data_IF_365502125414
#
_entry.id   IF_365502125414
#
_cell.length_a   1.000
_cell.length_b   1.000
_cell.length_c   1.000
_cell.angle_alpha   90.00
_cell.angle_beta   90.00
_cell.angle_gamma   90.00
#
_symmetry.space_group_name_H-M   'P 1'
#
loop_
_entity.id
_entity.type
_entity.pdbx_description
1 polymer ?
#
# COMPACT_ATOMS: atom_id res chain seq x y z
N UNK A 1 2.25 -27.95 -0.99
CA UNK A 1 3.40 -27.58 -0.99
C UNK A 1 4.04 -26.87 0.14
N UNK A 2 4.50 -27.44 1.60
CA UNK A 2 4.13 -27.37 2.49
C UNK A 2 5.70 -26.47 3.48
N UNK A 3 6.79 -26.23 2.77
CA UNK A 3 8.02 -26.06 2.95
C UNK A 3 8.21 -25.07 2.64
N UNK A 4 7.88 -24.36 2.13
CA UNK A 4 8.55 -22.83 1.22
C UNK A 4 9.80 -23.18 1.04
N UNK A 5 10.38 -24.37 0.55
CA UNK A 5 11.32 -24.74 -0.27
C UNK A 5 10.94 -25.41 -1.72
N UNK A 6 10.66 -24.61 -2.95
CA UNK A 6 10.19 -25.22 -4.19
C UNK A 6 11.00 -26.79 -3.92
N UNK A 7 9.86 -27.71 -4.71
CA UNK A 7 10.93 -29.50 -5.00
C UNK A 7 12.23 -29.01 -5.94
N UNK A 8 13.17 -29.51 -5.58
CA UNK A 8 14.45 -29.48 -6.20
C UNK A 8 14.70 -29.60 -7.95
N UNK A 9 13.35 -29.75 -8.26
CA UNK A 9 13.50 -29.69 -9.90
C UNK A 9 11.97 -28.88 -9.96
N UNK A 10 11.40 -27.85 -8.99
CA UNK A 10 10.43 -27.33 -9.63
C UNK A 10 10.60 -26.26 -10.86
N UNK A 11 10.32 -26.15 -11.60
CA UNK A 11 10.32 -25.74 -13.02
C UNK A 11 9.88 -24.04 -12.46
N UNK A 12 10.68 -22.99 -11.88
CA UNK A 12 10.70 -21.84 -11.12
C UNK A 12 10.71 -20.92 -12.30
N UNK A 13 11.51 -20.91 -13.65
CA UNK A 13 11.07 -19.92 -14.63
C UNK A 13 9.97 -20.26 -15.81
N UNK A 14 9.48 -21.49 -15.76
CA UNK A 14 8.58 -22.08 -16.50
C UNK A 14 7.45 -21.16 -16.77
N UNK A 15 6.92 -20.52 -15.46
CA UNK A 15 6.04 -19.32 -15.32
C UNK A 15 6.11 -18.29 -16.23
N UNK A 16 7.37 -17.61 -16.24
CA UNK A 16 7.58 -16.56 -16.66
C UNK A 16 8.03 -16.75 -17.91
N UNK A 17 8.50 -18.19 -18.77
CA UNK A 17 8.77 -18.83 -19.99
C UNK A 17 7.54 -18.47 -21.09
N UNK A 18 6.64 -19.37 -20.01
CA UNK A 18 5.46 -19.23 -20.67
C UNK A 18 4.70 -18.12 -21.18
N UNK A 19 5.08 -16.86 -20.36
CA UNK A 19 4.35 -15.43 -20.36
C UNK A 19 5.11 -14.50 -21.39
N UNK A 20 6.45 -15.21 -22.02
CA UNK A 20 7.56 -14.80 -22.79
C UNK A 20 7.25 -15.35 -24.25
N UNK A 21 6.55 -16.51 -23.94
CA UNK A 21 6.05 -17.15 -25.82
C UNK A 21 4.75 -16.78 -26.18
N UNK A 22 3.73 -16.29 -24.68
CA UNK A 22 2.61 -15.45 -25.29
C UNK A 22 2.76 -14.02 -25.84
N UNK A 23 4.20 -13.29 -25.01
CA UNK A 23 4.13 -12.10 -25.86
C UNK A 23 4.57 -11.99 -27.01
N UNK A 24 5.69 -13.19 -27.40
CA UNK A 24 6.34 -13.45 -28.70
C UNK A 24 5.17 -13.79 -30.04
N UNK A 25 3.98 -14.33 -29.28
CA UNK A 25 2.88 -14.71 -30.25
C UNK A 25 2.19 -13.36 -30.35
N UNK A 26 1.73 -12.24 -29.19
CA UNK A 26 0.90 -11.02 -29.86
C UNK A 26 2.26 -9.74 -29.28
N UNK A 27 3.41 -9.69 -30.53
CA UNK A 27 3.79 -8.54 -30.17
C UNK A 27 3.32 -7.21 -29.63
N UNK A 28 2.32 -6.77 -30.67
CA UNK A 28 1.44 -5.80 -30.90
C UNK A 28 0.69 -5.44 -29.61
N UNK A 29 0.09 -6.45 -28.80
CA UNK A 29 -0.83 -6.09 -27.31
C UNK A 29 -0.17 -5.57 -26.37
N UNK A 30 -0.40 -4.50 -25.91
CA UNK A 30 0.25 -3.70 -25.13
C UNK A 30 0.03 -4.27 -23.95
N UNK A 31 -1.60 -5.05 -23.70
CA UNK A 31 -1.96 -5.16 -22.28
C UNK A 31 -1.52 -6.74 -21.53
N UNK A 32 -1.06 -7.52 -23.02
CA UNK A 32 -0.23 -8.22 -22.73
C UNK A 32 1.33 -8.16 -22.57
N UNK A 33 1.60 -7.53 -23.11
CA UNK A 33 3.09 -6.85 -22.87
C UNK A 33 3.13 -5.81 -20.96
N UNK A 34 1.97 -5.57 -21.39
CA UNK A 34 1.82 -4.98 -19.65
C UNK A 34 2.03 -6.26 -18.49
N UNK A 35 1.51 -7.06 -19.00
CA UNK A 35 1.27 -7.94 -18.10
C UNK A 35 2.50 -9.27 -17.73
N UNK A 36 3.03 -9.31 -18.56
CA UNK A 36 4.71 -9.79 -18.67
C UNK A 36 5.15 -8.85 -18.23
N UNK A 37 5.41 -7.82 -18.46
CA UNK A 37 6.56 -6.70 -17.75
C UNK A 37 6.29 -6.36 -16.42
N UNK A 38 4.86 -6.34 -15.82
CA UNK A 38 4.40 -6.59 -14.42
C UNK A 38 4.81 -8.09 -13.48
N UNK A 39 4.85 -8.87 -13.98
CA UNK A 39 5.66 -10.49 -13.86
C UNK A 39 7.15 -10.08 -13.30
N UNK A 40 7.61 -9.91 -14.39
CA UNK A 40 9.37 -9.52 -14.16
C UNK A 40 9.47 -8.56 -12.93
N UNK A 41 8.59 -7.64 -12.84
CA UNK A 41 9.22 -6.31 -11.53
C UNK A 41 8.71 -7.47 -10.54
N UNK A 42 7.61 -8.11 -10.55
CA UNK A 42 7.10 -8.74 -9.59
C UNK A 42 8.29 -9.92 -9.04
N UNK A 43 8.86 -10.76 -9.90
CA UNK A 43 9.81 -11.62 -9.48
C UNK A 43 11.40 -10.70 -9.20
N UNK A 44 11.37 -9.29 -10.26
CA UNK A 44 12.64 -8.90 -9.10
C UNK A 44 11.98 -8.71 -8.19
N UNK A 45 11.36 -7.95 -7.25
CA UNK A 45 10.76 -7.64 -5.97
C UNK A 45 11.01 -9.01 -5.23
N UNK A 46 10.46 -10.23 -5.32
CA UNK A 46 10.89 -11.31 -4.76
C UNK A 46 12.13 -11.63 -5.02
N UNK A 47 13.04 -11.34 -5.57
CA UNK A 47 14.53 -11.69 -5.43
C UNK A 47 15.49 -10.25 -4.54
N UNK A 48 14.44 -9.18 -4.99
CA UNK A 48 15.95 -7.91 -3.44
C UNK A 48 15.26 -8.76 -2.20
N UNK A 49 13.73 -8.76 -2.11
CA UNK A 49 13.57 -9.19 -0.68
C UNK A 49 13.00 -7.49 -0.33
N UNK A 50 12.91 -7.51 1.23
CA UNK A 50 12.37 -6.29 1.87
C UNK A 50 13.37 -5.60 2.87
N UNK A 51 14.79 -6.51 3.22
CA UNK A 51 15.78 -5.84 3.34
C UNK A 51 16.70 -4.51 2.63
N UNK A 52 17.65 -3.80 3.58
CA UNK A 52 18.56 -2.49 3.34
C UNK A 52 19.00 -3.05 2.20
N UNK A 53 19.21 -2.40 0.69
CA UNK A 53 19.88 -2.23 -0.41
C UNK A 53 21.39 -2.49 -0.02
N UNK A 54 22.26 -2.40 0.78
CA UNK A 54 23.56 -3.14 1.37
C UNK A 54 23.43 -4.42 2.36
N UNK A 55 22.52 -4.96 2.66
CA UNK A 55 22.14 -5.96 2.63
C UNK A 55 21.63 -7.31 1.57
N UNK A 56 21.79 -6.91 0.33
CA UNK A 56 20.94 -7.34 -0.38
C UNK A 56 21.97 -8.46 -1.08
N UNK A 57 22.30 -9.73 -1.34
CA UNK A 57 23.45 -10.40 -2.10
C UNK A 57 23.39 -10.55 -3.75
N UNK A 58 24.98 -9.77 -4.12
CA UNK A 58 25.01 -10.07 -4.97
C UNK A 58 24.02 -10.37 -5.86
N UNK A 59 24.54 -11.88 -6.07
CA UNK A 59 23.37 -12.45 -6.90
C UNK A 59 21.92 -12.32 -6.90
N UNK A 60 21.24 -11.73 -5.96
CA UNK A 60 19.90 -11.28 -5.80
C UNK A 60 19.76 -9.86 -6.28
N UNK A 61 20.24 -8.83 -6.66
CA UNK A 61 20.39 -7.52 -6.57
C UNK A 61 20.93 -7.94 -8.73
N UNK A 62 21.33 -8.78 -8.71
CA UNK A 62 21.67 -9.11 -10.36
C UNK A 62 20.58 -9.45 -10.84
N UNK A 63 19.71 -9.92 -10.14
CA UNK A 63 18.20 -11.23 -10.80
C UNK A 63 17.24 -10.08 -10.76
N UNK A 64 17.27 -9.36 -10.23
CA UNK A 64 16.43 -8.20 -9.85
C UNK A 64 17.02 -7.50 -11.02
N UNK A 65 17.90 -6.49 -11.25
CA UNK A 65 18.43 -6.13 -12.85
C UNK A 65 17.84 -6.65 -13.65
N UNK A 66 18.40 -7.65 -13.84
CA UNK A 66 17.88 -8.54 -15.33
C UNK A 66 16.43 -8.63 -15.36
N UNK A 67 15.52 -9.05 -14.47
CA UNK A 67 14.03 -8.84 -14.39
C UNK A 67 13.81 -7.23 -14.70
N UNK A 68 14.08 -6.10 -14.01
CA UNK A 68 14.33 -4.95 -14.72
C UNK A 68 14.52 -4.47 -15.80
N UNK A 69 15.42 -4.87 -15.76
CA UNK A 69 15.89 -4.41 -17.69
C UNK A 69 15.22 -5.10 -18.66
N UNK A 70 14.50 -6.74 -18.14
CA UNK A 70 13.48 -7.13 -19.07
C UNK A 70 11.83 -6.15 -19.25
N UNK A 71 11.66 -5.99 -18.20
CA UNK A 71 10.45 -5.34 -18.17
C UNK A 71 10.54 -3.89 -18.88
N UNK A 72 11.58 -3.03 -18.42
CA UNK A 72 11.68 -1.52 -19.45
C UNK A 72 11.68 -2.35 -20.67
N UNK A 73 13.22 -3.06 -21.34
CA UNK A 73 13.08 -3.31 -22.77
C UNK A 73 11.28 -4.35 -23.30
N UNK A 74 10.87 -4.82 -22.70
CA UNK A 74 9.42 -4.90 -23.06
C UNK A 74 8.07 -3.69 -22.74
N UNK A 75 8.08 -2.68 -21.78
CA UNK A 75 7.64 -1.69 -22.10
C UNK A 75 8.03 -0.16 -22.98
N UNK A 76 9.53 -0.29 -23.49
CA UNK A 76 9.54 0.90 -24.64
C UNK A 76 9.29 0.87 -25.87
N UNK A 77 8.72 -0.78 -26.17
CA UNK A 77 7.68 -0.73 -27.21
C UNK A 77 6.50 -0.06 -26.97
N UNK A 78 5.97 0.48 -25.77
CA UNK A 78 5.02 0.92 -25.89
C UNK A 78 4.83 2.10 -24.84
N UNK A 79 5.50 3.36 -25.21
CA UNK A 79 5.70 4.29 -24.59
C UNK A 79 4.12 5.16 -23.62
N UNK A 80 4.17 5.27 -23.01
CA UNK A 80 2.44 5.93 -22.75
C UNK A 80 2.22 6.94 -22.87
N UNK A 81 2.73 7.57 -23.42
CA UNK A 81 2.31 8.88 -23.98
C UNK A 81 1.29 8.79 -25.45
N UNK A 82 1.16 7.78 -26.17
CA UNK A 82 0.75 7.39 -27.11
C UNK A 82 -0.62 6.52 -27.04
N UNK A 83 -1.00 6.13 -25.72
CA UNK A 83 -1.59 5.33 -24.74
C UNK A 83 -2.21 6.28 -23.42
N UNK A 84 -3.72 6.58 -23.54
CA UNK A 84 -3.79 6.72 -22.46
C UNK A 84 -5.07 5.71 -21.40
N UNK A 85 -3.85 4.43 -21.26
CA UNK A 85 -4.04 3.55 -20.59
C UNK A 85 -3.44 3.68 -19.44
N UNK A 86 -4.54 3.52 -17.58
CA UNK A 86 -3.65 3.83 -16.39
C UNK A 86 -3.15 2.38 -16.13
N UNK A 87 -3.43 1.02 -16.84
CA UNK A 87 -2.79 0.05 -16.63
C UNK A 87 -1.41 0.09 -16.87
N UNK A 88 -0.71 1.00 -18.58
CA UNK A 88 0.21 0.71 -18.62
C UNK A 88 0.67 1.42 -18.06
N UNK A 89 0.41 2.79 -17.75
CA UNK A 89 1.20 3.87 -16.98
C UNK A 89 1.58 3.65 -15.44
N UNK A 90 0.97 2.79 -15.11
CA UNK A 90 0.79 1.85 -13.52
C UNK A 90 2.34 0.99 -13.95
N UNK A 91 2.88 0.05 -14.90
CA UNK A 91 3.58 -0.49 -15.20
C UNK A 91 4.87 0.07 -14.96
N UNK A 92 4.88 1.49 -16.06
CA UNK A 92 5.89 2.32 -16.37
C UNK A 92 6.15 2.91 -14.85
N UNK A 93 5.72 3.20 -14.24
CA UNK A 93 5.75 3.63 -12.54
C UNK A 93 6.30 2.84 -11.70
N UNK A 94 5.62 1.29 -12.39
CA UNK A 94 6.63 0.36 -11.51
C UNK A 94 7.82 0.32 -11.67
N UNK A 95 8.50 0.27 -13.08
CA UNK A 95 9.69 -0.06 -13.44
C UNK A 95 10.56 1.11 -13.56
N UNK A 96 9.77 1.87 -13.00
CA UNK A 96 10.89 3.71 -12.70
C UNK A 96 11.26 4.15 -11.28
N UNK A 97 10.19 2.89 -10.28
CA UNK A 97 10.55 2.80 -9.31
C UNK A 97 11.56 1.58 -8.76
N UNK A 98 12.04 0.78 -9.41
CA UNK A 98 13.04 0.02 -9.08
C UNK A 98 14.40 0.00 -9.95
N UNK A 99 14.19 1.26 -11.05
CA UNK A 99 15.84 1.71 -11.33
C UNK A 99 16.08 2.91 -11.05
N UNK A 100 17.41 3.75 -11.22
CA UNK A 100 18.08 5.07 -11.13
C UNK A 100 16.81 6.03 -12.02
N UNK A 101 16.32 6.70 -11.36
CA UNK A 101 15.70 7.76 -12.06
C UNK A 101 15.66 9.14 -11.68
N UNK A 102 15.56 9.92 -11.91
CA UNK A 102 15.56 11.48 -11.77
C UNK A 102 14.15 11.15 -11.22
N UNK A 103 13.85 12.22 -9.66
CA UNK A 103 12.96 12.57 -9.02
C UNK A 103 12.09 13.29 -9.69
N UNK A 104 11.95 14.27 -10.56
CA UNK A 104 10.83 14.92 -11.09
C UNK A 104 9.89 14.02 -12.64
N UNK A 105 11.18 12.86 -12.85
CA UNK A 105 10.57 11.73 -13.85
C UNK A 105 9.65 11.35 -12.76
N UNK A 106 9.85 10.38 -12.25
CA UNK A 106 9.11 9.91 -10.94
C UNK A 106 7.75 10.71 -10.74
N UNK A 107 7.62 11.98 -9.98
CA UNK A 107 6.62 12.53 -9.72
C UNK A 107 5.77 12.80 -11.31
N UNK A 108 6.29 13.15 -12.38
CA UNK A 108 5.83 13.23 -13.37
C UNK A 108 4.89 11.94 -13.70
N UNK A 109 5.08 11.12 -13.72
CA UNK A 109 4.62 9.73 -13.73
C UNK A 109 3.67 9.63 -13.30
N UNK A 110 3.93 10.04 -11.85
CA UNK A 110 2.67 9.50 -10.61
C UNK A 110 1.42 10.33 -11.34
N UNK A 111 1.71 11.77 -10.96
CA UNK A 111 0.96 13.16 -11.52
C UNK A 111 0.27 11.87 -12.57
N UNK A 112 0.84 12.74 -13.76
CA UNK A 112 0.20 11.61 -15.33
C UNK A 112 -1.00 10.40 -15.26
N UNK A 113 -0.07 9.57 -13.98
CA UNK A 113 -1.51 8.23 -13.59
C UNK A 113 -2.11 8.72 -12.66
N UNK A 114 -2.05 9.25 -11.54
CA UNK A 114 -3.31 10.02 -10.80
C UNK A 114 -4.37 10.53 -12.37
N UNK A 115 -4.20 11.46 -12.71
CA UNK A 115 -4.91 12.19 -13.70
C UNK A 115 -5.62 11.18 -14.34
N UNK A 116 -4.96 9.92 -14.62
CA UNK A 116 -5.55 9.11 -15.91
C UNK A 116 -6.78 8.34 -14.76
N UNK A 117 -6.57 8.05 -13.65
CA UNK A 117 -7.48 7.04 -13.01
C UNK A 117 -7.42 7.63 -10.96
N UNK A 118 -7.83 8.98 -10.97
CA UNK A 118 -7.78 9.62 -9.48
C UNK A 118 -8.29 8.84 -8.47
N UNK A 119 -9.52 7.90 -8.54
CA UNK A 119 -9.90 7.35 -7.61
C UNK A 119 -8.73 5.88 -7.08
N UNK A 120 -8.04 5.61 -7.32
CA UNK A 120 -7.05 4.85 -7.30
C UNK A 120 -5.96 5.32 -6.36
N UNK A 121 -6.55 4.88 -5.23
CA UNK A 121 -5.75 5.06 -3.45
C UNK A 121 -4.58 4.75 -3.87
N UNK A 122 -4.32 3.64 -4.05
CA UNK A 122 -2.84 2.73 -4.21
C UNK A 122 -2.07 3.64 -5.19
N UNK A 123 -2.09 4.10 -6.36
CA UNK A 123 -1.55 5.33 -6.92
C UNK A 123 -0.61 6.37 -5.98
N UNK A 124 -1.87 7.11 -5.58
CA UNK A 124 -0.79 8.12 -4.05
C UNK A 124 0.30 7.69 -3.27
N UNK A 125 -0.37 6.36 -2.34
CA UNK A 125 0.44 5.93 -1.65
C UNK A 125 1.51 5.27 -1.94
N UNK A 126 1.60 4.83 -3.44
CA UNK A 126 3.12 3.92 -4.26
C UNK A 126 3.92 5.09 -4.13
N UNK A 127 3.45 6.47 -4.81
CA UNK A 127 4.03 8.17 -4.84
C UNK A 127 4.80 8.47 -3.53
N UNK A 128 4.20 8.77 -2.65
CA UNK A 128 4.10 9.31 -1.57
C UNK A 128 5.64 8.24 -0.82
N UNK A 129 5.39 6.51 -1.04
CA UNK A 129 6.50 5.82 -0.71
C UNK A 129 7.99 5.87 -1.60
N UNK A 130 7.46 6.11 -2.96
CA UNK A 130 8.63 6.43 -3.72
C UNK A 130 9.40 7.57 -3.42
N UNK A 131 8.92 8.77 -3.15
CA UNK A 131 9.50 9.95 -2.52
C UNK A 131 10.09 9.60 -1.50
N UNK A 132 10.02 8.89 -0.28
CA UNK A 132 10.89 9.24 0.39
C UNK A 132 12.45 8.78 0.39
N UNK A 133 13.25 9.26 1.00
CA UNK A 133 14.83 9.68 0.85
C UNK A 133 15.58 8.58 0.86
N UNK A 134 15.19 7.23 0.97
CA UNK A 134 15.78 5.81 0.60
C UNK A 134 15.61 5.21 -0.86
N UNK A 135 14.63 6.12 -1.56
CA UNK A 135 14.74 5.79 -2.78
C UNK A 135 14.63 6.74 -3.61
N UNK A 136 13.75 7.96 -4.35
CA UNK A 136 14.46 8.65 -5.27
C UNK A 136 14.34 10.57 -4.68
N UNK A 137 13.27 10.29 -3.24
CA UNK A 137 12.76 11.54 -3.18
C UNK A 137 13.53 12.26 -1.74
N UNK A 138 12.98 13.26 -1.38
CA UNK A 138 13.25 13.90 0.35
C UNK A 138 11.97 13.66 0.83
N UNK A 139 11.90 14.08 2.19
CA UNK A 139 10.75 14.40 2.69
C UNK A 139 10.18 15.93 2.63
N UNK A 140 10.93 16.58 2.03
CA UNK A 140 10.60 18.12 1.40
C UNK A 140 9.56 17.95 0.09
N UNK A 141 10.51 17.07 -1.19
CA UNK A 141 9.58 16.52 -2.15
C UNK A 141 7.98 15.66 -1.59
N UNK A 142 8.28 14.53 -1.13
CA UNK A 142 7.24 14.19 -0.30
C UNK A 142 6.06 15.52 0.37
N UNK A 143 6.16 16.01 1.19
CA UNK A 143 5.60 17.39 1.32
C UNK A 143 4.52 18.00 0.81
N UNK A 144 5.59 18.68 -0.62
CA UNK A 144 5.18 19.89 -1.48
C UNK A 144 4.05 18.78 -2.26
N UNK A 145 4.91 17.39 -2.85
CA UNK A 145 3.77 16.36 -3.75
C UNK A 145 2.47 15.96 -3.07
N UNK A 146 2.40 16.05 -1.72
CA UNK A 146 1.06 15.23 -0.97
C UNK A 146 0.12 16.42 -0.90
N UNK A 147 0.49 18.00 -0.55
CA UNK A 147 -0.38 18.73 -0.94
C UNK A 147 -0.82 19.03 -2.02
N UNK A 148 0.04 18.97 -3.57
CA UNK A 148 0.31 18.83 -4.55
C UNK A 148 -1.38 18.22 -4.96
N UNK A 149 -0.91 16.65 -4.51
CA UNK A 149 -2.07 16.16 -4.93
C UNK A 149 -3.42 16.50 -4.09
N UNK A 150 -3.52 16.63 -3.09
CA UNK A 150 -4.54 17.07 -2.73
C UNK A 150 -5.18 18.05 -3.20
N UNK A 151 -4.40 19.26 -3.54
CA UNK A 151 -5.10 20.25 -4.25
C UNK A 151 -6.08 19.55 -5.68
N UNK A 152 -4.82 18.57 -6.50
CA UNK A 152 -5.47 17.86 -7.84
C UNK A 152 -6.81 17.54 -7.28
N UNK A 153 -6.78 16.98 -6.30
CA UNK A 153 -7.83 15.66 -6.07
C UNK A 153 -8.83 16.51 -5.11
N UNK A 154 -9.03 17.58 -5.03
CA UNK A 154 -9.76 18.32 -4.07
C UNK A 154 -11.23 17.80 -4.53
N UNK A 155 -11.47 17.97 -5.85
CA UNK A 155 -12.89 17.39 -5.80
C UNK A 155 -13.19 15.86 -5.71
N UNK A 156 -12.71 15.14 -5.62
CA UNK A 156 -12.65 13.74 -5.50
C UNK A 156 -12.75 13.46 -4.39
N UNK A 157 -11.29 14.05 -3.10
CA UNK A 157 -10.89 13.24 -2.05
C UNK A 157 -10.73 14.38 -0.96
N UNK A 158 -11.04 15.91 -1.14
CA UNK A 158 -11.04 16.65 -0.57
C UNK A 158 -9.74 16.96 0.18
N UNK A 159 -9.21 17.11 1.35
CA UNK A 159 -7.79 16.99 2.14
C UNK A 159 -7.23 15.18 1.84
N UNK A 160 -8.26 14.38 0.86
CA UNK A 160 -7.70 12.69 1.33
C UNK A 160 -6.68 12.65 -0.04
N UNK A 161 -6.48 13.12 -0.89
CA UNK A 161 -5.04 13.21 -1.49
C UNK A 161 -4.28 13.72 -0.77
N UNK A 162 -3.44 14.57 0.34
CA UNK A 162 -2.51 14.66 1.25
C UNK A 162 -2.70 13.04 2.12
N UNK A 163 -3.30 12.91 2.38
CA UNK A 163 -3.59 11.75 3.58
C UNK A 163 -3.00 10.48 2.77
N UNK A 164 -3.48 9.84 1.64
CA UNK A 164 -3.42 8.91 0.61
C UNK A 164 -1.55 8.86 0.47
N UNK A 165 -1.26 10.01 -0.02
CA UNK A 165 0.09 10.02 -0.61
C UNK A 165 1.26 9.77 0.88
N UNK A 166 0.25 10.55 2.50
CA UNK A 166 1.36 10.37 3.49
C UNK A 166 1.21 9.03 3.92
N UNK A 167 0.64 8.23 3.50
CA UNK A 167 -0.20 6.69 4.35
C UNK A 167 1.06 5.92 4.70
N UNK A 168 1.90 5.69 3.51
CA UNK A 168 2.94 4.51 3.42
C UNK A 168 4.04 5.17 3.98
N UNK A 169 4.02 6.14 3.94
CA UNK A 169 5.19 7.01 4.13
C UNK A 169 5.92 7.76 5.74
N UNK A 170 4.75 7.69 5.85
CA UNK A 170 4.92 7.67 7.75
C UNK A 170 5.27 6.75 8.46
N UNK A 171 4.72 5.54 8.17
CA UNK A 171 5.15 4.05 9.13
C UNK A 171 5.91 3.79 8.11
N UNK A 172 6.91 4.30 7.53
CA UNK A 172 7.98 3.89 7.03
C UNK A 172 9.15 4.91 7.37
N UNK A 173 8.83 5.51 7.68
CA UNK A 173 10.27 7.00 7.74
C UNK A 173 9.92 8.03 9.09
N UNK A 174 10.66 7.75 10.15
CA UNK A 174 10.14 8.65 11.18
C UNK A 174 10.47 10.03 10.96
N UNK A 175 11.03 10.69 9.48
CA UNK A 175 11.45 11.85 9.60
C UNK A 175 10.09 12.42 8.77
N UNK A 176 9.58 12.03 7.85
CA UNK A 176 8.31 11.94 7.54
C UNK A 176 7.18 12.20 8.63
N UNK A 177 7.12 10.81 9.34
CA UNK A 177 6.32 10.91 10.40
C UNK A 177 5.97 12.59 11.49
N UNK A 178 7.58 12.60 11.74
CA UNK A 178 7.49 13.77 12.68
C UNK A 178 7.40 15.18 11.87
N UNK A 179 7.39 15.34 10.49
CA UNK A 179 7.33 16.73 10.16
C UNK A 179 5.87 16.94 9.49
N UNK A 180 4.65 15.56 9.20
CA UNK A 180 3.97 15.29 8.88
C UNK A 180 2.74 16.74 9.71
N UNK A 181 2.27 17.01 8.47
CA UNK A 181 1.29 18.48 9.38
C UNK A 181 -0.02 17.14 9.55
N UNK A 182 -0.22 17.02 10.56
CA UNK A 182 -1.17 16.41 11.40
C UNK A 182 -2.50 16.41 11.17
N UNK A 183 -2.82 17.87 11.52
CA UNK A 183 -4.25 18.31 11.41
C UNK A 183 -4.91 18.11 10.05
N UNK A 184 -3.84 18.40 8.74
CA UNK A 184 -4.72 17.74 7.32
C UNK A 184 -4.64 16.62 7.67
N UNK A 185 -3.65 15.50 7.95
CA UNK A 185 -3.87 14.28 7.44
C UNK A 185 -4.99 13.67 8.27
N UNK A 186 -5.37 14.36 9.20
CA UNK A 186 -6.53 13.98 9.76
C UNK A 186 -8.21 14.41 9.65
N UNK A 187 -7.97 15.36 8.82
CA UNK A 187 -9.00 16.04 7.82
C UNK A 187 -8.76 15.06 6.48
N UNK A 188 -7.85 14.60 6.08
CA UNK A 188 -8.31 13.88 4.69
C UNK A 188 -8.74 12.73 5.35
N UNK A 189 -8.75 12.27 6.62
CA UNK A 189 -9.16 10.52 6.96
C UNK A 189 -10.19 11.12 6.73
N UNK A 190 -11.40 12.00 7.56
CA UNK A 190 -12.42 12.65 7.42
C UNK A 190 -12.95 12.41 6.07
N UNK A 191 -12.45 13.20 5.47
CA UNK A 191 -12.78 13.73 3.83
C UNK A 191 -13.06 12.04 3.02
N UNK A 192 -12.18 11.38 2.96
CA UNK A 192 -11.69 10.07 2.46
C UNK A 192 -13.61 9.05 3.03
N UNK A 193 -13.31 9.20 4.17
CA UNK A 193 -14.44 8.27 4.90
C UNK A 193 -15.60 8.91 4.79
N UNK A 194 -16.07 9.83 4.09
CA UNK A 194 -17.05 10.70 4.02
C UNK A 194 -17.25 10.40 2.63
N UNK A 195 -16.80 10.31 1.84
CA UNK A 195 -16.73 10.62 0.50
C UNK A 195 -16.85 8.51 -0.22
N UNK A 196 -16.50 8.17 0.75
CA UNK A 196 -15.96 6.55 0.05
C UNK A 196 -16.13 5.78 1.56
N UNK A 197 -17.34 5.10 1.47
CA UNK A 197 -18.20 4.53 2.33
C UNK A 197 -17.74 3.30 2.77
N UNK A 198 -17.27 2.37 1.65
CA UNK A 198 -16.86 1.23 1.08
C UNK A 198 -16.10 0.52 2.34
N UNK A 199 -16.34 -1.16 2.28
CA UNK A 199 -15.84 -1.46 3.56
C UNK A 199 -14.32 -1.94 3.59
N UNK A 200 -13.97 -1.92 2.60
CA UNK A 200 -12.37 -2.38 2.15
C UNK A 200 -11.86 -0.76 2.86
N UNK A 201 -11.76 0.37 2.34
CA UNK A 201 -11.43 1.37 2.57
C UNK A 201 -11.50 1.97 3.98
N UNK A 202 -12.63 1.67 4.74
CA UNK A 202 -12.72 1.68 6.11
C UNK A 202 -12.27 0.40 7.02
N UNK A 203 -12.05 -0.65 6.49
CA UNK A 203 -11.07 -1.84 7.36
C UNK A 203 -9.41 -1.00 7.09
N UNK A 204 -9.19 -1.03 5.77
CA UNK A 204 -7.94 -0.18 5.51
C UNK A 204 -7.70 0.71 6.58
N UNK A 205 -8.27 1.65 6.43
CA UNK A 205 -8.07 2.91 7.47
C UNK A 205 -8.58 2.56 9.02
N UNK A 206 -9.23 1.92 9.67
CA UNK A 206 -8.99 1.57 10.66
C UNK A 206 -7.85 0.94 10.89
N UNK A 207 -7.64 -0.25 10.67
CA UNK A 207 -6.61 -1.39 10.73
C UNK A 207 -5.59 -0.88 10.68
N UNK A 208 -5.41 0.28 9.82
CA UNK A 208 -4.08 1.28 9.85
C UNK A 208 -3.93 2.20 11.29
N UNK A 209 -4.44 2.79 11.61
CA UNK A 209 -4.85 3.61 12.99
C UNK A 209 -4.50 2.72 13.51
N UNK A 210 -5.38 1.56 13.96
CA UNK A 210 -5.74 1.00 14.89
C UNK A 210 -3.84 -0.14 15.40
N UNK A 211 -3.76 -0.66 14.10
CA UNK A 211 -2.37 -1.35 14.15
C UNK A 211 -1.10 -0.60 13.74
N UNK A 212 -0.92 -0.14 12.70
CA UNK A 212 0.29 0.32 12.05
C UNK A 212 0.70 1.29 12.82
N UNK A 213 -0.08 2.23 12.98
CA UNK A 213 0.02 3.37 14.37
C UNK A 213 -0.04 3.36 15.54
N UNK A 214 -0.39 2.58 15.78
CA UNK A 214 -0.64 1.97 17.55
C UNK A 214 0.45 1.39 17.91
N UNK A 215 1.16 0.92 16.88
CA UNK A 215 2.65 -0.12 17.38
C UNK A 215 3.44 1.39 17.61
N UNK A 216 4.17 1.67 18.86
CA UNK A 216 5.28 2.56 18.74
C UNK A 216 6.02 2.28 19.83
N UNK A 217 6.62 1.19 19.73
CA UNK A 217 7.68 0.73 20.13
C UNK A 217 9.08 1.31 19.69
N UNK A 218 9.69 1.61 20.62
CA UNK A 218 10.79 2.51 21.10
C UNK A 218 11.10 3.70 19.79
N UNK A 219 10.14 4.22 19.32
CA UNK A 219 9.93 5.50 18.60
C UNK A 219 10.38 6.45 19.54
N UNK A 220 10.84 7.82 19.25
CA UNK A 220 11.36 8.98 19.50
C UNK A 220 10.34 9.90 19.81
N UNK A 221 9.80 10.43 20.68
CA UNK A 221 8.56 11.27 21.70
C UNK A 221 7.54 11.68 20.12
N UNK A 222 8.02 12.61 19.30
CA UNK A 222 7.67 13.17 18.37
C UNK A 222 6.61 12.47 17.57
N UNK A 223 7.50 11.44 17.53
CA UNK A 223 6.94 10.01 16.25
C UNK A 223 5.76 9.79 17.00
N UNK A 224 6.44 9.11 18.15
CA UNK A 224 4.99 8.85 19.29
C UNK A 224 3.95 9.19 19.35
N UNK A 225 4.33 10.98 19.62
CA UNK A 225 2.70 11.84 19.84
C UNK A 225 2.42 11.57 18.32
N UNK A 226 2.67 11.89 17.03
CA UNK A 226 2.12 11.93 16.06
C UNK A 226 1.34 10.23 15.39
N UNK A 227 2.34 9.31 15.49
CA UNK A 227 1.31 7.95 15.61
C UNK A 227 0.13 7.36 16.42
N UNK A 228 0.79 8.16 17.96
CA UNK A 228 -0.54 8.28 18.99
C UNK A 228 -1.87 9.09 18.39
N UNK A 229 -2.34 10.32 17.87
CA UNK A 229 -3.28 11.31 17.42
C UNK A 229 -3.58 10.45 16.27
N UNK A 230 -2.72 9.70 15.37
CA UNK A 230 -3.78 8.74 14.64
C UNK A 230 -3.98 7.73 15.06
N UNK A 231 -3.58 7.26 15.86
CA UNK A 231 -4.10 5.87 16.56
C UNK A 231 -5.44 5.94 17.24
N UNK A 232 -5.67 7.27 17.80
CA UNK A 232 -7.25 7.75 18.30
C UNK A 232 -7.93 8.05 17.47
N UNK A 233 -7.50 7.95 16.23
CA UNK A 233 -8.83 8.01 14.85
C UNK A 233 -10.02 6.60 14.40
N UNK A 234 -8.61 5.75 15.10
CA UNK A 234 -9.34 4.08 14.72
C UNK A 234 -10.88 4.11 15.84
N UNK A 235 -11.00 4.47 17.02
CA UNK A 235 -12.18 4.82 17.29
C UNK A 235 -13.38 5.38 17.15
N UNK A 236 -13.01 6.60 16.24
CA UNK A 236 -13.54 7.16 15.59
C UNK A 236 -14.40 6.41 14.36
N UNK A 237 -13.37 6.05 13.63
CA UNK A 237 -13.53 5.34 12.19
C UNK A 237 -14.70 3.72 12.26
N UNK A 238 -13.72 3.07 13.24
CA UNK A 238 -14.71 1.85 13.98
C UNK A 238 -16.16 2.16 14.27
N UNK A 239 -16.69 2.62 15.54
CA UNK A 239 -17.51 3.11 15.41
C UNK A 239 -18.57 3.57 14.87
N UNK A 240 -18.70 4.27 13.77
CA UNK A 240 -18.67 5.24 12.52
C UNK A 240 -19.06 4.64 11.37
N UNK A 241 -18.11 4.07 11.17
CA UNK A 241 -17.79 3.43 9.63
C UNK A 241 -18.01 1.74 9.20
N UNK A 242 -17.51 1.62 10.13
CA UNK A 242 -17.28 -0.07 9.97
C UNK A 242 -18.65 -1.24 10.57
N UNK A 243 -18.99 -1.94 9.45
CA UNK A 243 -20.51 -2.17 9.57
C UNK A 243 -20.15 -3.77 9.42
N UNK A 244 -18.72 -3.97 8.88
CA UNK A 244 -17.76 -5.52 8.72
C UNK A 244 -16.60 -5.35 8.60
N UNK A 245 -16.31 -6.87 9.28
CA UNK A 245 -14.63 -6.74 9.28
C UNK A 245 -13.82 -7.78 8.12
N UNK A 246 -12.95 -7.28 7.74
CA UNK A 246 -11.81 -7.87 6.79
C UNK A 246 -10.39 -8.53 6.80
N UNK A 247 -10.94 -9.87 7.56
CA UNK A 247 -9.80 -10.38 8.49
C UNK A 247 -7.98 -9.91 7.58
N UNK A 248 -8.23 -10.06 5.97
CA UNK A 248 -6.67 -10.05 5.24
C UNK A 248 -6.31 -8.89 5.50
N UNK A 249 -7.28 -7.57 5.07
CA UNK A 249 -7.00 -6.39 5.57
C UNK A 249 -6.01 -6.15 7.06
N UNK A 250 -6.75 -6.28 8.28
CA UNK A 250 -6.09 -6.62 9.07
C UNK A 250 -4.82 -7.11 9.92
N UNK A 251 -4.78 -8.22 8.83
CA UNK A 251 -3.63 -9.63 8.99
C UNK A 251 -2.39 -8.41 7.93
N UNK A 252 -2.58 -7.91 7.07
CA UNK A 252 -1.75 -7.24 6.56
C UNK A 252 -1.04 -5.58 7.80
N UNK A 253 -2.39 -5.35 7.85
CA UNK A 253 -1.68 -4.08 8.90
C UNK A 253 -1.03 -4.39 10.26
N UNK A 254 -1.19 -5.53 10.84
CA UNK A 254 -0.25 -5.97 12.15
C UNK A 254 1.20 -6.09 11.25
N UNK A 255 1.16 -5.99 9.83
CA UNK A 255 2.60 -6.32 9.18
C UNK A 255 3.18 -5.04 8.44
N UNK A 256 2.45 -4.00 9.25
CA UNK A 256 2.90 -2.56 8.25
C UNK A 256 2.03 -2.79 7.04
N UNK A 257 1.63 -3.40 6.35
CA UNK A 257 1.12 -3.25 4.99
C UNK A 257 2.29 -3.49 4.00
N UNK A 258 2.99 -4.31 4.41
CA UNK A 258 4.18 -4.79 3.45
C UNK A 258 3.67 -5.58 2.08
N UNK A 259 3.81 -4.87 1.16
CA UNK A 259 3.31 -5.69 -0.14
C UNK A 259 4.47 -6.69 -0.68
N UNK A 260 5.35 -6.87 -0.17
CA UNK A 260 6.03 -8.02 -0.51
C UNK A 260 6.15 -9.29 0.53
N UNK A 261 5.04 -9.10 2.09
CA UNK A 261 4.83 -10.53 2.59
C UNK A 261 4.30 -11.36 1.76
N UNK A 262 5.28 -12.36 2.13
CA UNK A 262 5.30 -14.07 1.79
C UNK A 262 3.61 -14.57 2.98
N UNK A 263 2.90 -14.80 2.15
CA UNK A 263 1.84 -15.31 2.91
C UNK A 263 1.92 -16.51 2.19
N UNK A 264 2.46 -17.55 3.37
CA UNK A 264 2.24 -19.11 3.26
C UNK A 264 0.61 -19.81 3.19
N UNK A 265 -0.40 -19.54 3.67
CA UNK A 265 -1.58 -19.93 3.89
C UNK A 265 -2.20 -18.70 4.12
N UNK A 266 -2.87 -18.36 3.44
CA UNK A 266 -4.07 -17.44 2.80
C UNK A 266 -4.97 -17.68 4.54
N UNK A 267 -5.38 -18.76 4.83
CA UNK A 267 -6.28 -18.59 5.84
C UNK A 267 -5.87 -19.08 7.18
N UNK A 268 -4.82 -19.13 7.17
CA UNK A 268 -3.82 -18.87 8.49
C UNK A 268 -3.81 -17.28 9.08
N UNK A 269 -3.31 -16.77 7.29
CA UNK A 269 -3.01 -15.50 7.70
C UNK A 269 -4.65 -14.55 7.89
N UNK A 270 -5.52 -14.73 7.73
CA UNK A 270 -6.71 -14.01 7.49
C UNK A 270 -7.54 -14.57 9.02
N UNK A 271 -7.12 -15.83 10.04
CA UNK A 271 -7.52 -16.11 11.22
C UNK A 271 -6.83 -15.13 12.37
N UNK A 272 -4.75 -14.64 11.69
CA UNK A 272 -4.32 -14.41 12.51
C UNK A 272 -4.48 -12.45 12.44
N UNK A 273 -5.28 -12.24 11.29
CA UNK A 273 -6.03 -10.63 11.18
C UNK A 273 -7.17 -10.71 12.12
N UNK A 274 -8.11 -11.90 12.13
CA UNK A 274 -9.19 -11.63 12.59
C UNK A 274 -8.78 -11.67 14.59
N UNK A 275 -7.94 -12.51 14.55
CA UNK A 275 -8.11 -12.52 15.86
C UNK A 275 -7.24 -11.21 16.19
N UNK A 276 -6.42 -10.06 15.52
CA UNK A 276 -6.26 -8.63 16.03
C UNK A 276 -7.17 -8.03 15.95
N UNK A 277 -7.94 -8.42 15.07
CA UNK A 277 -9.11 -7.27 14.96
C UNK A 277 -10.49 -7.49 15.91
N UNK A 278 -10.37 -8.07 16.49
CA UNK A 278 -11.41 -9.12 17.45
C UNK A 278 -10.46 -8.48 19.23
N UNK A 279 -9.09 -8.67 18.81
CA UNK A 279 -8.98 -8.21 20.52
C UNK A 279 -8.79 -6.51 20.58
N UNK A 280 -8.38 -5.99 19.31
CA UNK A 280 -8.47 -4.52 19.31
C UNK A 280 -10.12 -3.92 19.52
N UNK A 281 -11.19 -4.44 18.67
CA UNK A 281 -12.29 -4.38 19.16
C UNK A 281 -12.97 -4.40 20.43
N UNK A 282 -12.59 -5.61 21.40
CA UNK A 282 -12.63 -5.73 22.65
C UNK A 282 -12.33 -4.93 23.68
N UNK A 283 -10.76 -4.72 23.39
CA UNK A 283 -10.65 -3.69 24.17
C UNK A 283 -11.38 -2.15 23.96
N UNK A 284 -11.73 -1.51 22.60
CA UNK A 284 -12.15 -0.35 22.18
C UNK A 284 -13.85 0.00 22.66
N UNK A 285 -13.98 -1.47 22.88
CA UNK A 285 -15.79 -1.51 23.60
C UNK A 285 -15.72 -2.02 25.18
N UNK A 286 -14.54 -2.44 25.42
CA UNK A 286 -14.09 -3.10 27.19
C UNK A 286 -15.42 -2.66 28.34
N UNK A 287 -15.81 -1.28 28.27
CA UNK A 287 -16.80 -0.65 28.98
C UNK A 287 -18.09 -0.95 28.70
N UNK A 288 -18.22 -0.86 27.27
CA UNK A 288 -19.75 -1.35 26.62
C UNK A 288 -19.95 -3.18 27.43
N UNK A 289 -18.67 -4.18 27.35
CA UNK A 289 -19.05 -5.54 27.15
C UNK A 289 -19.08 -5.58 28.62
N UNK A 290 -18.25 -4.50 29.77
CA UNK A 290 -17.96 -5.28 31.27
C UNK A 290 -19.52 -5.19 31.71
N UNK A 291 -20.33 -4.26 30.85
CA UNK A 291 -22.15 -3.78 31.15
C UNK A 291 -22.80 -4.66 30.33
N UNK A 292 -22.76 -6.07 30.52
CA UNK A 292 -23.56 -6.95 30.12
C UNK A 292 -24.54 -6.51 28.63
N UNK A 293 -23.20 -6.09 27.80
CA UNK A 293 -23.58 -5.51 26.37
C UNK A 293 -22.82 -6.28 25.43
N UNK A 294 -23.47 -7.25 24.12
CA UNK A 294 -23.07 -7.40 22.93
C UNK A 294 -22.70 -6.15 21.91
N UNK A 295 -21.47 -6.20 21.18
CA UNK A 295 -21.00 -5.26 20.14
C UNK A 295 -21.67 -6.32 18.90
N UNK A 296 -22.43 -5.61 17.98
CA UNK A 296 -23.33 -6.40 16.61
C UNK A 296 -22.97 -5.62 15.25
N UNK A 297 -22.16 -5.64 14.33
CA UNK A 297 -21.58 -4.84 13.44
C UNK A 297 -23.00 -5.40 12.55
N UNK A 298 -23.80 -4.16 12.17
CA UNK A 298 -24.67 -4.00 11.02
C UNK A 298 -24.69 -3.27 9.94
N UNK A 299 -25.54 -3.29 8.86
CA UNK A 299 -25.62 -2.40 8.02
C UNK A 299 -25.42 -0.97 8.14
N UNK A 300 -25.65 -0.86 9.22
CA UNK A 300 -26.04 0.28 10.33
C UNK A 300 -24.63 0.67 11.19
N UNK A 301 -24.23 -0.03 11.50
CA UNK A 301 -22.65 0.64 11.84
C UNK A 301 -22.50 -0.61 13.05
N UNK A 302 -21.90 -0.24 14.15
CA UNK A 302 -21.24 -1.00 15.50
C UNK A 302 -22.85 -1.11 16.35
N UNK A 303 -23.48 -1.44 16.60
CA UNK A 303 -24.83 -1.45 17.37
C UNK A 303 -24.50 -2.03 18.81
N UNK A 304 -24.92 -2.16 20.20
CA UNK A 304 -24.95 -2.30 21.48
C UNK A 304 -26.07 -3.25 21.77
N UNK A 305 -25.95 -4.01 21.77
CA UNK A 305 -27.37 -4.88 22.25
C UNK A 305 -27.09 -5.90 23.61
N UNK A 306 -28.10 -5.81 24.85
CA UNK A 306 -28.05 -6.75 25.96
C UNK A 306 -27.29 -8.11 25.86
N UNK A 307 -26.82 -8.64 26.03
CA UNK A 307 -26.75 -10.11 26.37
C UNK A 307 -27.29 -11.19 26.86
#
# INVERSE_FOLDING_TARGET
>A
MLSGRPAKDAPLLDGIIALEEVLAEFPDDYVIATVVAMAHIDIGWAWRGTGWAVEVPLRNREAFDAHFDRARDILESFPNKDMSSPLLASAHCAVLSGLPTDTNRLIAAYEALIDMDPLNARTYRNMGTHLLPRWHGSVQDLEVQARRMASRSQAIWGAGGYTWVMLDAIALDDAACSQLDIAFFIEGLHDILTRRTDQHTVNLLAAYCANTMGMTLDAADEVAFVRGQIADCAKWIIRQHLTELHPMIWAHAARGFDNNLRVRCPDRFAAAGAADAHRILCDMFRRELSQGKRVVFTDRGAQLEPV
#
